data_IF_744977492386
#
_entry.id   IF_744977492386
#
_cell.length_a   1.000
_cell.length_b   1.000
_cell.length_c   1.000
_cell.angle_alpha   90.00
_cell.angle_beta   90.00
_cell.angle_gamma   90.00
#
_symmetry.space_group_name_H-M   'P 1'
#
loop_
_entity.id
_entity.type
_entity.pdbx_description
1 polymer ?
#
# COMPACT_ATOMS: atom_id res chain seq x y z
N UNK A 1 -12.58 -6.55 4.89
CA UNK A 1 -12.10 -4.73 4.99
C UNK A 1 -12.84 -4.10 4.60
N UNK A 2 -13.24 -3.36 3.55
CA UNK A 2 -13.49 -2.41 2.76
C UNK A 2 -15.12 -2.42 3.26
N UNK A 3 -16.07 -3.56 3.45
CA UNK A 3 -17.14 -3.55 3.78
C UNK A 3 -17.53 -2.62 5.33
N UNK A 4 -16.14 -2.80 6.46
CA UNK A 4 -16.12 -2.58 7.47
C UNK A 4 -16.00 -1.32 7.73
N UNK A 5 -15.14 -0.60 6.26
CA UNK A 5 -15.07 0.48 6.24
C UNK A 5 -16.02 1.61 5.82
N UNK A 6 -16.78 1.07 4.88
CA UNK A 6 -18.21 1.85 4.39
C UNK A 6 -19.22 2.20 5.38
N UNK A 7 -19.48 1.29 6.15
CA UNK A 7 -20.15 1.66 7.46
C UNK A 7 -19.62 2.98 8.30
N UNK A 8 -18.41 2.80 8.19
CA UNK A 8 -17.80 4.07 9.18
C UNK A 8 -17.10 5.75 8.26
N UNK A 9 -17.80 5.52 6.94
CA UNK A 9 -17.62 6.72 6.24
C UNK A 9 -18.00 7.63 6.75
N UNK A 10 -17.62 8.96 6.90
CA UNK A 10 -18.24 10.21 6.83
C UNK A 10 -18.66 10.92 5.54
N UNK A 11 -19.88 11.30 5.62
CA UNK A 11 -20.47 12.10 4.46
C UNK A 11 -19.49 12.85 3.53
N UNK A 12 -19.64 12.89 2.13
CA UNK A 12 -18.45 13.00 1.07
C UNK A 12 -16.83 12.68 1.91
N UNK A 13 -17.25 11.53 2.41
CA UNK A 13 -15.46 10.80 2.16
C UNK A 13 -14.94 10.01 1.23
N UNK A 14 -13.82 10.09 1.62
CA UNK A 14 -13.00 9.59 0.13
C UNK A 14 -12.08 8.27 0.25
N UNK A 15 -11.89 7.20 -0.40
CA UNK A 15 -11.35 5.83 -0.75
C UNK A 15 -10.33 6.10 -1.97
N UNK A 16 -9.23 6.15 -1.21
CA UNK A 16 -8.02 5.72 -2.47
C UNK A 16 -7.78 4.46 -2.70
N UNK A 17 -8.09 3.94 -3.55
CA UNK A 17 -7.90 2.37 -4.15
C UNK A 17 -6.93 2.32 -4.65
N UNK A 18 -5.58 2.22 -3.91
CA UNK A 18 -4.39 1.65 -4.07
C UNK A 18 -4.18 0.57 -4.56
N UNK A 19 -4.73 -0.89 -4.08
CA UNK A 19 -4.47 -1.97 -4.12
C UNK A 19 -5.26 -3.09 -3.32
N UNK A 20 -5.27 -4.24 -3.39
CA UNK A 20 -6.35 -5.28 -2.50
C UNK A 20 -5.68 -6.29 -2.26
N UNK A 21 -4.71 -6.08 -1.19
CA UNK A 21 -3.48 -7.40 -1.31
C UNK A 21 -4.36 -8.82 -0.63
N UNK A 22 -5.70 -8.64 -0.05
CA UNK A 22 -6.07 -9.35 0.52
C UNK A 22 -6.59 -10.92 -0.57
N UNK A 23 -6.93 -10.21 -1.84
CA UNK A 23 -7.78 -10.75 -2.70
C UNK A 23 -6.91 -11.13 -3.57
N UNK A 24 -5.23 -10.84 -3.83
CA UNK A 24 -4.79 -11.33 -4.42
C UNK A 24 -4.11 -13.18 -4.72
N UNK A 25 -4.37 -13.50 -3.73
CA UNK A 25 -4.20 -15.35 -3.62
C UNK A 25 -5.39 -15.72 -2.94
N UNK A 26 -6.66 -15.34 -3.13
CA UNK A 26 -7.83 -15.89 -3.22
C UNK A 26 -8.16 -16.86 -3.83
N UNK A 27 -8.33 -17.87 -3.74
CA UNK A 27 -9.33 -18.89 -4.61
C UNK A 27 -10.39 -17.87 -5.58
N UNK A 28 -11.45 -17.43 -5.04
CA UNK A 28 -12.36 -17.00 -5.69
C UNK A 28 -12.67 -15.10 -4.62
N UNK A 29 -12.04 -14.05 -5.71
CA UNK A 29 -12.66 -13.43 -5.00
C UNK A 29 -14.01 -12.69 -4.06
N UNK A 30 -13.61 -12.11 -2.58
CA UNK A 30 -14.71 -11.66 -1.90
C UNK A 30 -15.22 -10.59 -2.45
N UNK A 31 -16.54 -10.46 -2.41
CA UNK A 31 -17.52 -9.52 -2.85
C UNK A 31 -17.71 -8.33 -2.04
N UNK A 32 -17.89 -7.12 -1.98
CA UNK A 32 -18.16 -6.19 -1.22
C UNK A 32 -19.83 -6.01 -1.20
N UNK A 33 -20.05 -5.90 0.18
CA UNK A 33 -21.72 -6.54 0.26
C UNK A 33 -22.60 -5.36 0.43
N UNK A 34 -21.67 -3.85 0.91
CA UNK A 34 -22.48 -2.92 1.47
C UNK A 34 -22.73 -1.01 0.56
N UNK A 35 -21.73 -1.65 -0.55
CA UNK A 35 -22.05 -0.68 -1.85
C UNK A 35 -22.39 0.36 -1.63
N UNK A 36 -24.09 0.61 -1.48
CA UNK A 36 -24.99 1.61 -1.00
C UNK A 36 -24.68 2.63 -0.01
N UNK A 37 -23.63 2.08 0.37
CA UNK A 37 -22.95 2.88 1.49
C UNK A 37 -22.29 4.44 0.61
N UNK A 38 -21.98 4.00 -0.19
CA UNK A 38 -21.03 5.29 -1.18
C UNK A 38 -22.28 6.08 -1.53
N UNK A 39 -23.39 5.97 -2.25
CA UNK A 39 -24.71 6.18 -2.30
C UNK A 39 -24.97 7.22 -1.39
N UNK A 40 -25.08 6.86 0.00
CA UNK A 40 -26.10 7.11 1.17
C UNK A 40 -24.57 8.24 1.73
N UNK A 41 -23.84 8.41 1.31
CA UNK A 41 -22.64 9.06 2.10
C UNK A 41 -21.87 9.87 1.14
N UNK A 42 -22.19 9.73 -0.56
CA UNK A 42 -21.36 10.39 -1.62
C UNK A 42 -19.65 10.15 -1.06
N UNK A 43 -19.90 8.95 -0.93
CA UNK A 43 -18.26 8.66 -0.72
C UNK A 43 -17.37 8.92 -2.30
N UNK A 44 -16.57 8.97 -2.44
CA UNK A 44 -16.07 8.99 -3.87
C UNK A 44 -14.68 7.94 -3.76
N UNK A 45 -15.08 7.16 -4.38
CA UNK A 45 -13.97 5.70 -4.37
C UNK A 45 -12.95 5.53 -5.64
N UNK A 46 -11.68 5.85 -5.60
CA UNK A 46 -10.94 6.07 -6.89
C UNK A 46 -9.79 5.22 -6.99
N UNK A 47 -9.94 4.62 -8.16
CA UNK A 47 -8.45 3.89 -8.04
C UNK A 47 -7.61 4.62 -8.70
N UNK A 48 -6.41 4.25 -9.01
CA UNK A 48 -4.90 5.47 -9.51
C UNK A 48 -4.06 4.18 -9.70
N UNK A 49 -2.92 4.76 -10.27
CA UNK A 49 -1.51 3.65 -10.61
C UNK A 49 -0.65 4.44 -10.73
N UNK A 50 0.58 4.43 -9.69
CA UNK A 50 1.58 4.90 -9.85
C UNK A 50 2.51 5.52 -11.15
N UNK A 51 2.52 4.58 -12.16
CA UNK A 51 2.52 4.93 -13.44
C UNK A 51 2.05 6.33 -14.13
N UNK A 52 0.75 6.41 -13.87
CA UNK A 52 0.47 7.70 -14.17
C UNK A 52 0.65 9.12 -13.65
N UNK A 53 1.96 8.73 -12.39
CA UNK A 53 2.00 9.87 -11.39
C UNK A 53 3.76 10.28 -11.91
N UNK A 54 4.58 9.69 -12.51
CA UNK A 54 6.15 9.84 -12.75
C UNK A 54 6.43 10.86 -12.97
N UNK A 55 5.32 12.20 -13.36
CA UNK A 55 5.80 13.73 -14.39
C UNK A 55 6.18 14.19 -12.72
N UNK A 56 5.54 13.96 -11.94
CA UNK A 56 5.72 14.22 -10.17
C UNK A 56 7.14 13.87 -9.75
N UNK A 57 7.33 12.57 -9.95
CA UNK A 57 8.92 12.55 -9.14
C UNK A 57 10.26 12.90 -9.01
N UNK A 58 10.43 14.45 -9.91
CA UNK A 58 11.40 15.28 -9.21
C UNK A 58 10.34 15.88 -8.26
N UNK A 59 9.56 16.59 -8.23
CA UNK A 59 8.70 17.45 -7.20
C UNK A 59 8.81 16.55 -6.00
N UNK A 60 8.79 15.26 -6.05
CA UNK A 60 8.00 14.03 -4.79
C UNK A 60 9.69 13.84 -4.12
N UNK A 61 10.94 13.79 -4.66
CA UNK A 61 12.00 13.75 -4.29
C UNK A 61 12.50 15.22 -3.28
N UNK A 62 12.25 16.40 -4.39
CA UNK A 62 12.64 17.69 -3.87
C UNK A 62 11.76 18.04 -2.39
N UNK A 63 10.64 17.24 -1.75
CA UNK A 63 9.74 17.52 -1.29
C UNK A 63 10.27 15.90 0.25
N UNK A 64 10.36 14.96 -0.35
CA UNK A 64 10.75 14.00 0.88
C UNK A 64 12.28 13.91 1.57
N UNK A 65 12.65 14.36 0.54
CA UNK A 65 14.80 14.30 1.04
C UNK A 65 15.12 14.85 1.77
N UNK A 66 14.64 16.43 2.15
CA UNK A 66 14.65 17.14 3.34
C UNK A 66 13.99 16.50 4.22
N UNK A 67 12.65 16.19 4.42
CA UNK A 67 12.06 15.14 5.29
C UNK A 67 12.47 14.77 6.24
N UNK A 68 13.50 13.17 5.14
CA UNK A 68 13.75 12.40 5.94
C UNK A 68 15.12 13.03 6.45
N UNK A 69 15.82 13.73 5.77
CA UNK A 69 17.15 14.38 7.05
C UNK A 69 16.98 15.05 7.96
N UNK A 70 15.64 15.76 7.72
CA UNK A 70 15.74 16.52 9.15
C UNK A 70 14.50 15.31 10.24
N UNK A 71 14.71 14.15 9.72
CA UNK A 71 14.03 13.20 10.88
C UNK A 71 12.14 13.29 10.84
N UNK A 72 11.87 14.34 9.93
CA UNK A 72 10.24 14.69 9.90
C UNK A 72 9.59 13.31 9.22
N UNK A 73 10.28 12.47 8.34
CA UNK A 73 9.56 11.29 8.12
C UNK A 73 10.78 10.32 8.40
N UNK A 74 10.16 9.20 9.33
CA UNK A 74 11.06 7.72 9.22
C UNK A 74 10.60 6.68 8.01
N UNK A 75 11.51 5.79 8.38
CA UNK A 75 11.08 4.36 7.51
C UNK A 75 11.56 3.08 7.73
N UNK A 76 10.83 2.03 7.86
CA UNK A 76 11.10 0.91 8.49
C UNK A 76 11.62 -0.47 7.43
N UNK A 77 12.22 -0.96 7.53
CA UNK A 77 12.79 -1.55 6.41
C UNK A 77 13.03 -3.00 6.89
N UNK A 78 12.44 -4.02 6.45
CA UNK A 78 12.86 -5.62 6.82
C UNK A 78 13.63 -6.38 5.82
N UNK A 79 15.01 -6.99 6.22
CA UNK A 79 15.79 -6.71 5.20
C UNK A 79 16.06 -8.32 5.36
N UNK A 80 16.10 -9.12 4.15
CA UNK A 80 16.45 -10.33 4.08
C UNK A 80 17.87 -9.90 3.36
N UNK A 81 19.20 -11.29 4.13
CA UNK A 81 20.30 -11.07 3.01
C UNK A 81 20.34 -12.39 2.23
N UNK A 82 21.21 -12.11 1.16
CA UNK A 82 21.02 -12.90 0.08
C UNK A 82 20.19 -12.92 -1.24
N UNK A 83 20.65 -13.05 -2.19
CA UNK A 83 19.02 -13.22 -3.73
C UNK A 83 18.86 -14.50 -3.48
N UNK A 84 19.15 -15.46 -2.53
CA UNK A 84 18.26 -16.99 -2.43
C UNK A 84 17.15 -17.00 -1.18
N UNK A 85 17.08 -15.99 -0.59
CA UNK A 85 16.41 -15.92 0.43
C UNK A 85 15.19 -14.90 -0.17
N UNK A 86 14.96 -14.34 -1.21
CA UNK A 86 14.33 -13.92 -1.94
C UNK A 86 13.14 -14.25 -2.16
N UNK A 87 12.38 -15.54 -2.38
CA UNK A 87 11.23 -16.48 -2.67
C UNK A 87 10.57 -16.60 -1.71
N UNK A 88 11.40 -16.56 -0.17
CA UNK A 88 11.17 -16.51 1.04
C UNK A 88 10.41 -15.35 1.69
N UNK A 89 11.01 -14.33 1.23
CA UNK A 89 10.93 -13.03 1.40
C UNK A 89 9.40 -12.27 0.76
N UNK A 90 9.47 -12.64 -0.42
CA UNK A 90 8.52 -12.49 -1.23
C UNK A 90 7.05 -13.35 -0.81
N UNK A 91 7.33 -14.67 -0.54
CA UNK A 91 6.30 -15.38 0.09
C UNK A 91 5.04 -15.24 1.63
N UNK A 92 6.53 -14.85 2.44
CA UNK A 92 6.81 -13.59 3.77
C UNK A 92 5.14 -12.35 3.34
N UNK A 93 5.27 -11.77 2.28
CA UNK A 93 5.00 -10.52 2.14
C UNK A 93 2.99 -10.90 2.13
N UNK A 94 2.24 -12.15 1.51
CA UNK A 94 1.22 -12.32 1.51
C UNK A 94 0.64 -13.16 2.53
N UNK A 95 1.58 -13.55 3.59
CA UNK A 95 0.95 -13.76 5.40
C UNK A 95 1.93 -12.89 5.98
N UNK A 96 1.74 -11.40 5.36
CA UNK A 96 2.26 -10.18 6.72
C UNK A 96 3.56 -11.03 7.75
N UNK A 97 4.39 -11.32 7.41
CA UNK A 97 5.97 -11.80 8.09
C UNK A 97 6.79 -10.60 7.81
N UNK A 98 6.41 -9.33 7.68
CA UNK A 98 7.74 -8.45 7.43
C UNK A 98 7.62 -7.45 7.83
N UNK A 99 8.16 -6.49 8.64
CA UNK A 99 7.39 -5.76 9.20
C UNK A 99 8.46 -4.36 8.74
N UNK A 100 7.41 -3.75 8.12
CA UNK A 100 8.14 -2.49 7.16
C UNK A 100 8.17 -2.98 5.99
N UNK A 101 9.17 -2.30 5.00
CA UNK A 101 9.38 -2.41 3.83
C UNK A 101 10.27 -3.84 3.49
N UNK A 102 9.91 -4.53 3.21
CA UNK A 102 10.63 -5.80 2.34
C UNK A 102 11.77 -5.55 1.51
N UNK A 103 13.15 -5.66 1.50
CA UNK A 103 13.92 -5.51 1.17
C UNK A 103 15.09 -6.80 0.82
N UNK A 104 15.58 -7.06 -0.48
CA UNK A 104 16.73 -8.15 -0.76
C UNK A 104 18.07 -7.73 -0.71
N UNK A 105 18.75 -7.33 0.52
CA UNK A 105 20.21 -7.40 0.34
C UNK A 105 21.25 -8.42 -0.51
N UNK A 106 21.44 -8.59 -1.85
CA UNK A 106 22.13 -9.42 -2.89
C UNK A 106 23.47 -9.45 -2.25
N UNK A 107 24.07 -8.12 -2.60
CA UNK A 107 25.41 -7.55 -2.64
C UNK A 107 25.34 -6.46 -1.56
N UNK A 108 26.65 -6.47 -0.27
CA UNK A 108 26.59 -5.29 0.22
C UNK A 108 28.10 -4.67 -0.46
N UNK A 109 28.18 -3.24 -0.89
CA UNK A 109 29.22 -2.95 -0.95
C UNK A 109 30.66 -3.03 -0.16
#
# INVERSE_FOLDING_TARGET
MLDAVLLNMRVHGRIAACGMISQYNADKPEGVSNLMNIVYKRVRVEGFLVLDYLQQYSKFLDTVIPYIKEGKITYVEDIAEGLESGPAALVGLFNGRNVGKQVVAVSRE
#
